data_IF_925318467610
#
_entry.id   IF_925318467610
#
_cell.length_a   1.000
_cell.length_b   1.000
_cell.length_c   1.000
_cell.angle_alpha   90.00
_cell.angle_beta   90.00
_cell.angle_gamma   90.00
#
_symmetry.space_group_name_H-M   'P 1'
#
loop_
_entity.id
_entity.type
_entity.pdbx_description
1 polymer ?
#
# COMPACT_ATOMS: atom_id res chain seq x y z
N UNK A 1 -17.91 -13.87 -39.49
CA UNK A 1 -17.55 -14.54 -38.27
C UNK A 1 -16.54 -13.66 -37.54
N UNK A 2 -16.14 -12.90 -37.52
CA UNK A 2 -14.93 -11.60 -36.82
C UNK A 2 -16.15 -11.10 -35.56
N UNK A 3 -16.90 -10.44 -35.62
CA UNK A 3 -17.62 -9.55 -34.57
C UNK A 3 -18.06 -10.60 -33.22
N UNK A 4 -18.09 -11.51 -33.44
CA UNK A 4 -18.58 -12.42 -32.33
C UNK A 4 -16.98 -12.61 -31.30
N UNK A 5 -15.90 -12.82 -32.01
CA UNK A 5 -14.67 -13.41 -31.24
C UNK A 5 -14.13 -12.00 -30.64
N UNK A 6 -14.47 -10.58 -31.03
CA UNK A 6 -14.13 -9.19 -30.72
C UNK A 6 -14.72 -9.13 -29.09
N UNK A 7 -15.89 -9.21 -29.44
CA UNK A 7 -16.79 -9.09 -28.58
C UNK A 7 -16.42 -10.00 -27.21
N UNK A 8 -16.48 -10.92 -27.43
CA UNK A 8 -15.47 -11.90 -26.51
C UNK A 8 -14.31 -11.67 -26.09
N UNK A 9 -13.30 -11.38 -26.50
CA UNK A 9 -12.24 -10.96 -26.22
C UNK A 9 -12.43 -9.20 -25.46
N UNK A 10 -13.05 -8.34 -25.80
CA UNK A 10 -13.30 -7.15 -24.76
C UNK A 10 -14.41 -7.58 -23.93
N UNK A 11 -15.14 -8.64 -23.90
CA UNK A 11 -15.76 -8.76 -22.75
C UNK A 11 -14.78 -9.86 -20.98
N UNK A 12 -13.82 -10.49 -21.75
CA UNK A 12 -12.77 -10.98 -20.65
C UNK A 12 -11.86 -9.74 -20.41
N UNK A 13 -11.38 -9.11 -21.39
CA UNK A 13 -10.27 -8.09 -20.44
C UNK A 13 -11.23 -7.08 -19.82
N UNK A 14 -12.22 -6.50 -20.15
CA UNK A 14 -12.94 -5.49 -19.25
C UNK A 14 -13.14 -6.22 -18.15
N UNK A 15 -13.68 -7.52 -17.49
CA UNK A 15 -13.59 -8.49 -16.36
C UNK A 15 -12.85 -8.53 -16.24
N UNK A 16 -11.56 -9.17 -16.07
CA UNK A 16 -10.13 -8.79 -15.86
C UNK A 16 -9.67 -7.84 -15.59
N UNK A 17 -9.88 -6.57 -15.84
CA UNK A 17 -9.31 -5.06 -15.40
C UNK A 17 -10.24 -5.25 -14.16
N UNK A 18 -11.45 -5.02 -14.21
CA UNK A 18 -12.18 -4.83 -12.97
C UNK A 18 -12.05 -5.24 -11.73
N UNK A 19 -11.20 -6.76 -11.97
CA UNK A 19 -11.00 -7.51 -10.58
C UNK A 19 -9.29 -7.14 -10.18
N UNK A 20 -8.52 -6.59 -11.42
CA UNK A 20 -6.99 -7.12 -10.98
C UNK A 20 -7.02 -5.14 -9.89
N UNK A 21 -7.54 -4.56 -10.23
CA UNK A 21 -7.28 -2.75 -9.27
C UNK A 21 -7.71 -3.47 -8.13
N UNK A 22 -8.94 -3.89 -7.45
CA UNK A 22 -9.22 -3.82 -6.65
C UNK A 22 -8.16 -4.95 -5.72
N UNK A 23 -7.75 -6.24 -6.26
CA UNK A 23 -6.99 -7.18 -6.07
C UNK A 23 -5.60 -6.36 -5.49
N UNK A 24 -5.54 -5.27 -6.76
CA UNK A 24 -3.84 -4.65 -6.59
C UNK A 24 -3.80 -3.83 -5.42
N UNK A 25 -5.01 -2.97 -5.15
CA UNK A 25 -5.15 -1.90 -4.23
C UNK A 25 -4.81 -2.98 -2.67
N UNK A 26 -5.73 -4.36 -2.70
CA UNK A 26 -6.18 -4.89 -1.29
C UNK A 26 -4.48 -5.34 -1.27
N UNK A 27 -4.21 -5.95 -2.29
CA UNK A 27 -2.57 -7.08 -1.54
C UNK A 27 -1.30 -5.02 -1.52
N UNK A 28 -1.23 -4.43 -1.86
CA UNK A 28 -0.32 -3.24 -1.45
C UNK A 28 -0.96 -2.63 -0.32
N UNK A 29 -2.16 -2.63 -0.11
CA UNK A 29 -2.20 -1.78 1.56
C UNK A 29 -2.32 -2.82 2.68
N UNK A 30 -2.52 -4.84 2.13
CA UNK A 30 -1.98 -5.27 3.39
C UNK A 30 -0.24 -5.96 3.64
N UNK A 31 0.35 -5.43 2.28
CA UNK A 31 2.00 -5.69 2.55
C UNK A 31 2.23 -4.03 3.11
N UNK A 32 1.98 -3.09 2.84
CA UNK A 32 2.01 -1.89 3.70
C UNK A 32 1.66 -1.52 5.14
N UNK A 33 0.44 -2.56 5.39
CA UNK A 33 -0.19 -3.03 6.77
C UNK A 33 0.71 -3.59 7.79
N UNK A 34 1.17 -5.06 7.24
CA UNK A 34 2.27 -5.43 7.28
C UNK A 34 3.27 -4.83 7.82
N UNK A 35 3.81 -4.57 7.24
CA UNK A 35 5.45 -3.31 7.28
C UNK A 35 5.01 -2.32 8.26
N UNK A 36 4.03 -1.85 8.56
CA UNK A 36 3.83 -0.68 9.59
C UNK A 36 3.58 -1.72 10.86
N UNK A 37 2.75 -2.89 10.79
CA UNK A 37 3.06 -3.91 12.46
C UNK A 37 4.39 -4.12 12.61
N UNK A 38 5.17 -4.40 11.39
CA UNK A 38 6.66 -5.35 11.60
C UNK A 38 7.54 -3.85 12.15
N UNK A 39 7.53 -2.45 11.53
CA UNK A 39 8.35 -1.14 12.59
C UNK A 39 7.68 -0.99 13.66
N UNK A 40 6.55 -1.25 14.17
CA UNK A 40 6.28 -1.08 15.30
C UNK A 40 6.64 -2.12 16.14
N UNK A 41 6.71 -3.33 16.34
CA UNK A 41 6.57 -4.57 16.80
C UNK A 41 8.34 -4.32 17.07
N UNK A 42 9.03 -4.53 15.96
CA UNK A 42 10.59 -4.30 16.01
C UNK A 42 11.08 -2.56 15.75
N UNK A 43 11.19 -1.95 16.99
CA UNK A 43 11.51 -0.62 16.91
C UNK A 43 13.53 -0.65 17.17
N UNK A 44 13.96 -1.27 16.18
CA UNK A 44 15.59 -1.55 16.28
C UNK A 44 16.25 -0.59 15.18
N UNK A 45 17.29 0.30 16.33
CA UNK A 45 18.21 1.31 15.70
C UNK A 45 18.91 1.19 15.19
N UNK A 46 19.23 0.09 14.47
CA UNK A 46 20.86 -0.73 13.93
C UNK A 46 20.58 -1.53 12.68
N UNK A 47 19.37 -1.77 12.22
CA UNK A 47 19.76 -1.90 10.44
C UNK A 47 19.15 -1.23 9.77
N UNK A 48 19.85 -1.15 8.20
CA UNK A 48 20.18 0.05 7.00
C UNK A 48 18.89 -0.53 6.84
N UNK A 49 17.32 -0.75 7.50
CA UNK A 49 15.63 -0.56 7.16
C UNK A 49 15.44 0.94 6.68
N UNK A 50 15.31 1.40 7.24
CA UNK A 50 14.95 2.72 7.01
C UNK A 50 14.99 3.21 5.13
N UNK A 51 16.16 2.94 4.40
CA UNK A 51 16.14 2.59 3.31
C UNK A 51 15.00 2.03 2.16
N UNK A 52 15.63 0.53 2.49
CA UNK A 52 14.67 -0.78 1.63
C UNK A 52 13.50 -0.59 1.82
N UNK A 53 13.15 -0.34 3.16
CA UNK A 53 11.47 -0.83 3.74
C UNK A 53 10.39 0.85 3.00
N UNK A 54 11.48 1.96 3.35
CA UNK A 54 10.72 3.15 2.10
C UNK A 54 11.08 2.91 1.29
N UNK A 55 11.95 2.26 -0.19
CA UNK A 55 12.29 2.25 -0.88
C UNK A 55 10.94 1.20 -1.44
N UNK A 56 10.77 -0.06 -0.46
CA UNK A 56 9.76 -0.98 -1.26
C UNK A 56 8.42 -0.61 -0.64
N UNK A 57 7.83 0.79 0.04
CA UNK A 57 6.54 1.33 -0.07
C UNK A 57 6.44 2.03 -1.01
N UNK A 58 7.78 3.13 -1.52
CA UNK A 58 7.19 3.55 -2.99
C UNK A 58 7.66 2.88 -4.31
N UNK A 59 8.12 2.15 -4.06
CA UNK A 59 7.68 1.07 -5.07
C UNK A 59 6.56 0.21 -5.39
N UNK A 60 6.03 -0.23 -4.27
CA UNK A 60 4.46 -0.81 -4.32
C UNK A 60 3.14 0.52 -4.42
N UNK A 61 3.88 2.10 -4.48
CA UNK A 61 2.71 3.04 -5.04
C UNK A 61 2.88 3.34 -6.64
N UNK A 62 4.60 2.59 -7.34
CA UNK A 62 4.12 2.10 -8.60
C UNK A 62 3.56 1.21 -9.17
N UNK A 63 2.89 -0.20 -8.46
CA UNK A 63 2.21 -1.34 -8.63
C UNK A 63 0.57 -0.57 -8.73
N UNK A 64 0.42 0.65 -7.78
CA UNK A 64 -1.06 0.88 -8.02
C UNK A 64 -0.99 1.95 -9.02
N UNK A 65 -0.03 2.66 -9.76
CA UNK A 65 -0.01 3.63 -10.78
C UNK A 65 0.05 2.74 -12.41
N UNK A 66 0.44 1.33 -12.30
CA UNK A 66 0.41 0.51 -13.37
C UNK A 66 -0.96 0.11 -13.40
N UNK A 67 -1.77 -0.63 -12.33
CA UNK A 67 -2.72 -1.01 -12.51
C UNK A 67 -3.69 0.23 -13.02
N UNK A 68 -3.70 1.36 -12.44
CA UNK A 68 -4.94 2.07 -12.62
C UNK A 68 -4.95 3.10 -14.09
N UNK A 69 -6.12 3.23 -14.78
CA UNK A 69 -6.34 3.87 -16.18
C UNK A 69 -6.50 5.38 -15.86
N UNK A 70 -6.77 5.70 -14.90
CA UNK A 70 -7.81 6.88 -15.01
C UNK A 70 -6.83 7.70 -13.46
N UNK A 71 -6.95 9.03 -13.09
CA UNK A 71 -6.01 9.49 -12.28
C UNK A 71 -7.09 9.56 -11.02
N UNK A 72 -8.02 9.55 -11.36
CA UNK A 72 -9.20 8.95 -9.88
C UNK A 72 -8.72 8.31 -9.13
N UNK A 73 -8.80 6.89 -10.30
CA UNK A 73 -8.55 5.71 -9.79
C UNK A 73 -7.10 5.14 -9.04
N UNK A 74 -6.40 5.98 -9.27
CA UNK A 74 -4.52 5.95 -8.71
C UNK A 74 -4.99 6.89 -7.33
N UNK A 75 -5.96 8.06 -7.36
CA UNK A 75 -6.26 8.81 -5.79
C UNK A 75 -7.06 7.69 -4.99
N UNK A 76 -7.91 7.56 -5.57
CA UNK A 76 -8.57 6.65 -4.63
C UNK A 76 -8.20 4.96 -4.20
N UNK A 77 -7.13 4.76 -5.00
CA UNK A 77 -6.53 3.11 -4.86
C UNK A 77 -5.37 3.67 -3.87
N UNK A 78 -4.74 4.12 -3.97
CA UNK A 78 -3.74 4.40 -2.67
C UNK A 78 -4.20 5.16 -1.37
N UNK A 79 -5.62 5.89 -1.67
CA UNK A 79 -6.32 6.67 0.19
C UNK A 79 -6.82 4.93 0.20
N UNK A 80 -6.95 4.07 -0.38
CA UNK A 80 -7.86 2.90 0.16
C UNK A 80 -6.77 1.55 0.48
N UNK A 81 -5.96 1.36 -0.13
CA UNK A 81 -4.54 1.04 0.41
C UNK A 81 -3.96 1.46 1.72
N UNK A 82 -3.90 2.48 1.82
CA UNK A 82 -3.58 2.96 2.96
C UNK A 82 -4.83 3.40 4.26
N UNK A 83 -5.84 2.80 3.63
CA UNK A 83 -7.20 2.78 4.90
C UNK A 83 -6.80 1.35 5.42
N UNK A 84 -6.32 0.14 4.27
CA UNK A 84 -6.39 -1.19 4.51
C UNK A 84 -5.02 -1.30 5.50
N UNK A 85 -4.01 -0.63 4.90
CA UNK A 85 -2.69 -0.48 5.84
C UNK A 85 -2.64 -0.29 6.68
N UNK A 86 -3.76 1.14 7.42
CA UNK A 86 -3.70 1.36 8.71
C UNK A 86 -4.45 0.47 9.51
N UNK A 87 -5.94 -0.18 8.70
CA UNK A 87 -6.41 -1.69 9.73
C UNK A 87 -5.62 -3.01 9.62
N UNK A 88 -4.95 -3.16 8.92
CA UNK A 88 -3.89 -4.17 9.08
C UNK A 88 -2.68 -3.75 10.04
N UNK A 89 -2.20 -2.86 9.63
CA UNK A 89 -1.22 -2.34 10.85
C UNK A 89 -1.67 -2.83 12.51
N UNK A 90 -2.49 -2.17 12.74
CA UNK A 90 -3.76 -1.92 13.80
C UNK A 90 -3.42 -3.63 13.79
N UNK A 91 -4.15 -4.56 13.43
CA UNK A 91 -4.55 -6.18 13.43
C UNK A 91 -3.01 -6.65 14.01
N UNK A 92 -2.10 -6.29 13.18
CA UNK A 92 -0.78 -7.21 13.22
C UNK A 92 -0.10 -6.51 14.61
N UNK A 93 0.00 -4.75 14.98
CA UNK A 93 0.42 -4.35 16.56
C UNK A 93 -0.48 -4.34 17.60
N UNK A 94 -1.49 -3.21 17.38
CA UNK A 94 -2.29 -3.37 18.77
C UNK A 94 -3.09 -3.76 19.30
N UNK A 95 -3.44 -5.45 18.22
CA UNK A 95 -4.51 -6.23 19.06
C UNK A 95 -3.56 -7.10 19.63
N UNK A 96 -2.32 -7.91 19.28
CA UNK A 96 -1.53 -8.61 19.80
C UNK A 96 -1.23 -8.28 21.11
N UNK A 97 -0.90 -6.88 21.03
CA UNK A 97 -0.26 -6.30 22.54
C UNK A 97 -1.44 -5.88 23.37
N UNK A 98 -2.86 -5.66 23.02
CA UNK A 98 -3.72 -5.24 24.04
C UNK A 98 -3.77 -7.18 24.28
N UNK A 99 -3.91 -8.10 23.62
CA UNK A 99 -4.22 -9.50 24.40
C UNK A 99 -2.97 -10.03 25.12
N UNK A 100 -1.93 -9.27 25.09
CA UNK A 100 -0.67 -9.77 25.83
C UNK A 100 0.01 -10.62 25.32
N UNK A 101 0.52 -10.75 23.73
CA UNK A 101 0.94 -11.58 22.69
C UNK A 101 2.63 -11.03 23.07
N UNK A 102 2.89 -10.09 23.26
CA UNK A 102 3.99 -9.54 22.65
C UNK A 102 4.47 -9.25 24.01
N UNK A 103 5.53 -8.95 24.02
CA UNK A 103 6.82 -8.56 25.35
C UNK A 103 6.39 -7.18 26.35
N UNK A 104 6.70 -7.56 27.37
CA UNK A 104 5.78 -6.47 28.20
C UNK A 104 6.03 -4.46 28.04
N UNK A 105 7.51 -4.37 27.10
CA UNK A 105 7.70 -2.99 26.62
C UNK A 105 6.87 -2.49 25.66
N UNK A 106 6.24 -3.96 25.19
CA UNK A 106 5.32 -3.23 23.50
C UNK A 106 3.72 -3.46 23.89
N UNK A 107 3.66 -4.55 25.03
CA UNK A 107 1.93 -4.12 25.74
C UNK A 107 1.84 -2.73 26.30
N UNK A 108 3.08 -2.44 27.51
CA UNK A 108 3.01 -0.82 27.66
C UNK A 108 2.48 0.15 26.93
N UNK A 109 3.15 0.59 25.58
CA UNK A 109 2.97 1.32 24.47
C UNK A 109 1.55 1.25 24.02
N UNK A 110 1.41 0.28 23.78
CA UNK A 110 -0.09 -0.19 23.06
C UNK A 110 -1.31 0.46 24.29
N UNK A 111 -0.99 0.11 25.43
CA UNK A 111 -2.20 1.03 26.45
C UNK A 111 -2.10 1.66 26.70
N UNK A 112 -1.14 2.85 26.67
CA UNK A 112 -1.25 4.17 26.82
C UNK A 112 -1.94 4.91 25.70
N UNK A 113 -2.48 4.92 25.01
CA UNK A 113 -3.19 5.35 23.37
C UNK A 113 -1.94 5.58 22.67
N UNK A 114 -0.28 5.73 23.03
CA UNK A 114 0.29 5.92 22.10
C UNK A 114 0.35 4.88 21.42
N UNK A 115 0.19 3.54 21.30
CA UNK A 115 0.51 2.41 19.84
C UNK A 115 -1.01 2.72 18.95
N UNK A 116 -2.10 3.24 19.37
CA UNK A 116 -3.04 3.76 18.31
C UNK A 116 -2.69 4.67 17.46
N UNK A 117 -2.43 6.19 17.92
CA UNK A 117 -1.15 7.29 17.40
C UNK A 117 -0.44 7.04 16.67
N UNK A 118 0.40 5.55 16.98
CA UNK A 118 2.11 5.50 16.15
C UNK A 118 1.82 4.78 14.95
N UNK A 119 0.48 3.75 15.17
CA UNK A 119 0.26 2.98 14.15
C UNK A 119 -1.15 4.32 13.18
N UNK A 120 -1.05 5.63 13.51
CA UNK A 120 -2.00 6.28 12.65
C UNK A 120 -0.78 6.98 11.93
N UNK A 121 -0.03 7.56 12.58
CA UNK A 121 1.30 7.94 12.27
C UNK A 121 2.14 7.58 10.73
N UNK A 122 2.09 6.07 11.36
CA UNK A 122 2.92 5.14 10.17
C UNK A 122 1.94 4.73 9.29
N UNK A 123 1.23 4.36 9.34
CA UNK A 123 -0.13 4.28 8.07
C UNK A 123 -0.22 5.79 7.41
N UNK A 124 0.06 6.68 7.71
CA UNK A 124 -0.18 8.10 7.40
C UNK A 124 1.06 7.95 6.65
N UNK A 125 2.11 7.86 6.91
CA UNK A 125 3.24 7.57 6.06
C UNK A 125 3.29 7.03 4.86
N UNK A 126 3.20 5.66 5.61
CA UNK A 126 2.67 4.70 4.27
C UNK A 126 1.66 5.15 3.16
N UNK A 127 1.02 5.73 3.40
CA UNK A 127 0.28 6.34 2.39
C UNK A 127 1.30 7.60 1.93
N UNK A 128 1.46 8.31 1.96
CA UNK A 128 2.16 9.32 1.32
C UNK A 128 3.57 8.58 0.42
N UNK A 129 4.24 8.07 1.16
CA UNK A 129 5.02 7.16 0.44
C UNK A 129 4.36 6.59 -0.86
N UNK A 130 3.26 5.79 -0.43
CA UNK A 130 2.89 5.23 -1.55
C UNK A 130 2.11 6.24 -2.77
N UNK A 131 1.72 7.46 -2.02
CA UNK A 131 1.07 8.40 -3.27
C UNK A 131 2.57 9.10 -3.93
N UNK A 132 3.99 8.88 -3.39
CA UNK A 132 5.16 9.47 -3.71
C UNK A 132 5.26 8.64 -4.83
N UNK A 133 5.24 7.44 -4.54
CA UNK A 133 5.58 6.50 -5.61
C UNK A 133 4.78 6.36 -6.92
N UNK A 134 3.31 6.84 -6.76
CA UNK A 134 2.78 6.61 -8.03
C UNK A 134 2.92 7.85 -8.83
N UNK A 135 3.02 9.01 -7.81
CA UNK A 135 3.19 10.36 -8.71
C UNK A 135 4.53 10.62 -9.32
N UNK A 136 6.02 9.47 -9.01
CA UNK A 136 7.52 9.29 -9.58
C UNK A 136 6.75 8.72 -10.85
N UNK A 137 6.01 7.83 -10.70
CA UNK A 137 5.44 6.97 -11.75
C UNK A 137 5.04 7.76 -12.43
N UNK A 138 3.91 8.20 -12.36
CA UNK A 138 3.23 9.00 -13.73
C UNK A 138 4.33 10.12 -14.15
N UNK A 139 5.03 10.36 -13.66
CA UNK A 139 6.24 11.79 -14.40
C UNK A 139 7.12 10.73 -15.21
N UNK A 140 7.90 10.14 -14.61
CA UNK A 140 8.27 8.72 -15.56
C UNK A 140 7.78 8.55 -16.92
N UNK A 141 6.66 7.85 -16.84
CA UNK A 141 5.98 7.36 -17.60
C UNK A 141 5.69 8.62 -18.71
N UNK A 142 4.99 9.61 -18.39
CA UNK A 142 5.24 10.91 -19.19
C UNK A 142 6.08 11.16 -20.10
N UNK A 143 7.06 11.73 -19.08
CA UNK A 143 8.35 12.05 -19.80
C UNK A 143 8.93 11.10 -20.38
N UNK A 144 8.66 9.87 -20.25
CA UNK A 144 9.14 8.78 -21.51
C UNK A 144 8.49 8.55 -22.99
N UNK A 145 7.15 8.80 -22.83
CA UNK A 145 6.21 9.18 -24.06
C UNK A 145 6.40 10.15 -24.59
N UNK A 146 6.74 11.60 -23.78
CA UNK A 146 7.33 13.14 -25.06
C UNK A 146 8.86 12.44 -25.43
N UNK A 147 9.46 11.85 -24.95
CA UNK A 147 11.26 11.90 -25.36
C UNK A 147 10.88 10.59 -26.42
N UNK A 148 9.86 9.79 -26.44
CA UNK A 148 9.70 8.75 -27.54
C UNK A 148 9.10 9.28 -28.63
N UNK A 149 8.08 10.49 -28.80
CA UNK A 149 7.54 11.08 -29.87
C UNK A 149 8.52 11.95 -30.79
#
# INVERSE_FOLDING_TARGET
MSETSQGLDRGVDLASRRVRMPLTVLLVGVVAGCWVGYVLVHPVSSLPLPRFTVVGVVVLGIYIDMAAEQMGERLFGVVAAGFISYVVGFVVYAFPALMGWYADPVVRRAIYFRGLREVFIFALLAATLLLVGTFVSYILRNTYAEITR
#
